data_IF_965449840864
#
_entry.id   IF_965449840864
#
_cell.length_a   1.000
_cell.length_b   1.000
_cell.length_c   1.000
_cell.angle_alpha   90.00
_cell.angle_beta   90.00
_cell.angle_gamma   90.00
#
_symmetry.space_group_name_H-M   'P 1'
#
loop_
_entity.id
_entity.type
_entity.pdbx_description
1 polymer ?
#
# COMPACT_ATOMS: atom_id res chain seq x y z
N UNK A 1 56.25 -35.81 -31.21
CA UNK A 1 56.66 -34.33 -31.44
C UNK A 1 54.61 -34.22 -30.49
N UNK A 2 54.88 -34.80 -29.04
CA UNK A 2 55.28 -34.44 -27.75
C UNK A 2 56.32 -33.45 -27.63
N UNK A 3 56.50 -32.67 -26.33
CA UNK A 3 56.06 -33.41 -25.16
C UNK A 3 54.64 -32.73 -24.85
N UNK A 4 53.53 -32.40 -23.85
CA UNK A 4 53.88 -33.20 -22.24
C UNK A 4 54.02 -31.50 -21.44
N UNK A 5 54.36 -31.88 -20.23
CA UNK A 5 54.02 -30.95 -19.10
C UNK A 5 53.78 -29.35 -19.10
N UNK A 6 53.57 -29.20 -18.17
CA UNK A 6 52.63 -28.99 -16.61
C UNK A 6 52.02 -29.00 -15.63
N UNK A 7 51.50 -29.39 -14.44
CA UNK A 7 50.70 -28.79 -13.36
C UNK A 7 51.38 -27.57 -12.52
N UNK A 8 50.65 -26.92 -12.29
CA UNK A 8 51.15 -26.46 -11.06
C UNK A 8 50.03 -25.35 -10.27
N UNK A 9 49.99 -26.22 -9.35
CA UNK A 9 48.89 -25.71 -8.13
C UNK A 9 49.41 -25.01 -6.92
N UNK A 10 49.51 -24.06 -7.10
CA UNK A 10 50.40 -22.95 -5.75
C UNK A 10 49.40 -23.28 -4.34
N UNK A 11 50.19 -23.62 -3.39
CA UNK A 11 49.62 -23.58 -2.18
C UNK A 11 50.17 -22.48 -1.19
N UNK A 12 48.81 -22.11 -0.80
CA UNK A 12 49.45 -21.20 0.88
C UNK A 12 49.47 -22.08 2.10
N UNK A 13 50.22 -21.61 2.64
CA UNK A 13 50.56 -22.38 3.73
C UNK A 13 49.29 -22.26 5.33
N UNK A 14 49.36 -23.29 5.98
CA UNK A 14 48.53 -23.49 7.36
C UNK A 14 49.71 -23.10 8.65
N UNK A 15 49.48 -22.17 9.53
CA UNK A 15 50.08 -22.16 10.23
C UNK A 15 49.13 -22.57 11.70
N UNK A 16 48.85 -23.12 12.46
CA UNK A 16 48.35 -23.99 13.84
C UNK A 16 49.13 -22.84 14.67
N UNK A 17 48.50 -22.43 15.55
CA UNK A 17 49.27 -22.43 17.43
C UNK A 17 47.87 -23.12 18.04
N UNK A 18 48.48 -23.59 18.88
CA UNK A 18 47.26 -24.48 20.27
C UNK A 18 47.54 -24.48 21.52
N UNK A 19 47.13 -24.38 22.23
CA UNK A 19 47.43 -24.53 24.07
C UNK A 19 45.67 -24.66 24.53
N UNK A 20 44.88 -24.93 25.55
CA UNK A 20 45.38 -26.45 26.61
C UNK A 20 46.14 -25.57 27.50
N UNK A 21 45.64 -26.05 28.39
CA UNK A 21 44.99 -26.97 29.27
C UNK A 21 43.54 -26.44 29.87
N UNK A 22 42.65 -27.32 30.93
CA UNK A 22 42.93 -28.34 31.55
C UNK A 22 41.40 -28.84 32.30
N UNK A 23 41.13 -29.14 33.55
CA UNK A 23 39.85 -29.74 33.50
C UNK A 23 39.54 -30.45 35.02
N UNK A 24 37.96 -30.27 35.91
CA UNK A 24 37.29 -30.99 36.72
C UNK A 24 38.00 -30.97 37.68
N UNK A 25 36.92 -31.21 39.26
CA UNK A 25 35.61 -31.50 38.99
C UNK A 25 35.64 -30.82 40.61
N UNK A 26 34.43 -31.61 41.29
CA UNK A 26 34.12 -31.39 42.63
C UNK A 26 33.23 -30.60 43.18
N UNK A 27 32.09 -30.56 43.94
CA UNK A 27 30.59 -31.28 44.32
C UNK A 27 29.57 -30.55 44.88
N UNK A 28 28.04 -31.40 44.82
CA UNK A 28 27.55 -31.51 45.46
C UNK A 28 26.70 -29.77 46.55
N UNK A 29 25.18 -30.12 46.48
CA UNK A 29 24.32 -29.44 47.04
C UNK A 29 24.41 -28.08 47.87
N UNK A 30 23.26 -27.12 48.00
CA UNK A 30 22.05 -26.66 48.98
C UNK A 30 21.31 -26.02 48.08
N UNK A 31 20.34 -26.99 48.71
CA UNK A 31 18.63 -26.77 48.21
C UNK A 31 18.35 -25.56 49.07
N UNK A 32 17.81 -24.21 48.13
CA UNK A 32 17.06 -23.39 49.44
C UNK A 32 15.53 -22.88 48.77
N UNK A 33 14.60 -23.12 49.70
CA UNK A 33 13.32 -23.01 48.69
C UNK A 33 13.23 -21.51 48.48
N UNK A 34 13.04 -21.22 47.75
CA UNK A 34 12.44 -19.81 46.81
C UNK A 34 10.94 -20.10 46.98
N UNK A 35 10.79 -19.39 48.40
CA UNK A 35 9.15 -19.52 48.58
C UNK A 35 8.16 -18.89 47.89
N UNK A 36 7.39 -19.28 46.95
CA UNK A 36 7.01 -18.48 45.86
C UNK A 36 5.54 -18.11 46.23
N UNK A 37 4.97 -17.39 47.24
CA UNK A 37 3.99 -17.29 48.07
C UNK A 37 3.69 -15.83 48.14
N UNK A 38 4.58 -15.04 47.85
CA UNK A 38 4.10 -13.50 47.65
C UNK A 38 4.97 -12.61 46.81
N UNK A 39 4.29 -13.27 45.30
CA UNK A 39 3.98 -12.37 44.20
C UNK A 39 2.54 -11.62 44.46
N UNK A 40 2.60 -10.69 45.05
CA UNK A 40 2.13 -9.39 44.70
C UNK A 40 0.75 -9.79 43.53
N UNK A 41 -0.54 -10.58 43.59
CA UNK A 41 -1.45 -9.91 42.48
C UNK A 41 -1.76 -8.57 42.55
N UNK A 42 -1.20 -7.74 41.27
CA UNK A 42 -1.60 -6.21 41.38
C UNK A 42 -3.25 -6.75 41.00
N UNK A 43 -3.97 -6.16 41.97
CA UNK A 43 -5.16 -5.77 41.33
C UNK A 43 -5.23 -4.45 40.52
N UNK A 44 -5.76 -5.00 39.32
CA UNK A 44 -5.99 -4.05 37.77
C UNK A 44 -6.94 -3.66 38.35
N UNK A 45 -7.57 -2.59 39.49
CA UNK A 45 -8.45 -1.88 39.85
C UNK A 45 -9.23 -0.87 38.54
N UNK A 46 -10.25 -2.10 37.71
CA UNK A 46 -10.72 -1.52 36.21
C UNK A 46 -11.42 -0.22 36.22
N UNK A 47 -11.45 0.22 37.27
CA UNK A 47 -12.76 1.55 37.66
C UNK A 47 -12.13 2.55 36.63
N UNK A 48 -11.27 3.04 36.31
CA UNK A 48 -10.82 3.83 35.54
C UNK A 48 -11.55 4.01 33.95
N UNK A 49 -12.67 4.98 34.37
CA UNK A 49 -13.72 5.82 33.23
C UNK A 49 -13.12 6.70 32.08
N UNK A 50 -11.53 7.16 32.99
CA UNK A 50 -10.81 8.19 32.01
C UNK A 50 -9.91 7.13 30.83
N UNK A 51 -9.60 6.36 30.82
CA UNK A 51 -8.95 4.98 30.42
C UNK A 51 -10.03 4.69 29.02
N UNK A 52 -11.63 5.09 29.02
CA UNK A 52 -12.57 5.12 27.65
C UNK A 52 -12.59 6.04 27.15
N UNK A 53 -12.67 7.13 27.92
CA UNK A 53 -12.87 8.20 27.08
C UNK A 53 -11.62 8.39 26.30
N UNK A 54 -10.74 8.63 26.74
CA UNK A 54 -9.15 8.82 25.63
C UNK A 54 -8.80 7.68 24.83
N UNK A 55 -9.86 6.66 24.97
CA UNK A 55 -9.86 5.81 23.84
C UNK A 55 -10.66 5.97 22.68
N UNK A 56 -12.15 6.27 23.51
CA UNK A 56 -12.47 6.93 22.11
C UNK A 56 -12.66 8.05 21.43
N UNK A 57 -12.02 8.95 22.21
CA UNK A 57 -11.65 9.93 21.33
C UNK A 57 -10.32 9.89 20.07
N UNK A 58 -9.44 9.10 20.34
CA UNK A 58 -8.35 8.34 19.32
C UNK A 58 -8.93 7.64 17.93
N UNK A 59 -10.30 6.98 18.48
CA UNK A 59 -10.74 6.62 17.23
C UNK A 59 -11.31 7.28 16.93
N UNK A 60 -12.21 8.60 16.99
CA UNK A 60 -13.28 9.51 16.15
C UNK A 60 -11.60 10.37 15.61
N UNK A 61 -10.60 11.05 15.95
CA UNK A 61 -9.58 11.70 15.53
C UNK A 61 -9.00 10.50 14.19
N UNK A 62 -8.86 9.27 14.37
CA UNK A 62 -8.51 8.60 13.11
C UNK A 62 -9.30 8.46 12.15
N UNK A 63 -10.76 7.99 12.64
CA UNK A 63 -11.60 8.17 11.56
C UNK A 63 -12.19 9.42 11.03
N UNK A 64 -11.63 10.49 10.87
CA UNK A 64 -11.52 11.62 10.86
C UNK A 64 -10.62 12.34 10.02
N UNK A 65 -9.19 11.78 10.41
CA UNK A 65 -8.19 12.29 9.60
C UNK A 65 -8.10 10.97 8.39
N UNK A 66 -8.95 9.96 8.52
CA UNK A 66 -9.31 8.87 6.78
C UNK A 66 -10.28 9.17 6.02
N UNK A 67 -11.38 9.96 6.75
CA UNK A 67 -12.41 10.34 5.75
C UNK A 67 -11.87 11.43 5.30
N UNK A 68 -11.18 12.71 5.82
CA UNK A 68 -10.33 13.43 5.02
C UNK A 68 -9.41 13.02 4.15
N UNK A 69 -8.59 12.12 4.01
CA UNK A 69 -7.78 11.60 3.57
C UNK A 69 -8.71 11.01 2.09
N UNK A 70 -9.60 10.31 2.59
CA UNK A 70 -10.13 9.58 1.42
C UNK A 70 -11.24 11.10 0.16
N UNK A 71 -12.18 11.72 1.03
CA UNK A 71 -12.30 12.89 0.98
C UNK A 71 -12.43 14.45 0.61
N UNK A 72 -11.19 14.56 1.02
CA UNK A 72 -10.46 15.79 0.54
C UNK A 72 -11.02 16.37 -0.84
N UNK A 73 -10.87 15.90 -1.72
CA UNK A 73 -11.11 16.36 -3.02
C UNK A 73 -12.44 16.84 -3.02
N UNK A 74 -13.44 15.78 -2.60
CA UNK A 74 -14.70 16.46 -2.29
C UNK A 74 -14.98 17.75 -1.38
N UNK A 75 -14.19 17.66 -0.30
CA UNK A 75 -14.43 19.09 0.54
C UNK A 75 -14.02 19.63 -0.21
N UNK A 76 -12.77 20.01 -0.64
CA UNK A 76 -12.17 21.32 -1.47
C UNK A 76 -13.07 21.46 -2.32
N UNK A 77 -13.41 20.48 -3.58
CA UNK A 77 -14.71 21.15 -4.09
C UNK A 77 -15.82 21.78 -3.75
N UNK A 78 -16.38 21.18 -2.92
CA UNK A 78 -17.25 21.84 -2.09
C UNK A 78 -17.31 22.98 -1.24
N UNK A 79 -16.47 23.23 -0.66
CA UNK A 79 -15.68 24.41 -0.10
C UNK A 79 -15.72 25.63 -1.51
N UNK A 80 -15.61 25.22 -2.89
CA UNK A 80 -15.90 26.17 -3.79
C UNK A 80 -17.09 26.41 -3.89
N UNK A 81 -17.88 25.44 -3.60
CA UNK A 81 -19.46 25.75 -3.86
C UNK A 81 -20.03 26.40 -3.27
N UNK A 82 -20.21 26.41 -1.90
CA UNK A 82 -20.89 26.52 -0.89
C UNK A 82 -20.47 28.17 -0.87
N UNK A 83 -19.33 28.61 -1.51
CA UNK A 83 -18.59 29.92 -0.98
C UNK A 83 -19.16 31.01 -2.57
N UNK A 84 -20.25 30.29 -3.60
CA UNK A 84 -20.82 31.45 -4.44
C UNK A 84 -21.84 32.48 -4.26
N UNK A 85 -21.76 33.82 -3.36
CA UNK A 85 -22.14 34.93 -3.00
C UNK A 85 -22.06 35.58 -4.54
N UNK A 86 -23.39 35.78 -5.28
CA UNK A 86 -23.60 36.19 -6.60
C UNK A 86 -23.46 37.99 -6.97
N UNK A 87 -22.40 38.30 -5.96
CA UNK A 87 -22.24 39.98 -5.89
C UNK A 87 -20.85 40.33 -5.51
N UNK A 88 -19.53 39.18 -5.73
CA UNK A 88 -18.42 39.54 -5.92
C UNK A 88 -17.48 39.47 -6.90
N UNK A 89 -17.22 40.21 -7.58
CA UNK A 89 -16.95 40.09 -9.27
C UNK A 89 -15.50 39.42 -9.09
N UNK A 90 -14.95 38.61 -9.62
CA UNK A 90 -14.27 37.54 -10.41
C UNK A 90 -13.31 38.62 -10.78
N UNK A 91 -12.14 38.81 -9.94
CA UNK A 91 -10.92 39.39 -10.60
C UNK A 91 -10.50 38.28 -11.82
N UNK A 92 -10.51 38.82 -13.22
CA UNK A 92 -9.99 37.35 -14.18
C UNK A 92 -8.28 37.18 -13.63
N UNK A 93 -8.38 35.75 -13.46
CA UNK A 93 -7.48 35.11 -13.13
C UNK A 93 -6.60 35.02 -14.19
N UNK A 94 -5.33 35.97 -14.55
CA UNK A 94 -4.76 36.16 -15.63
C UNK A 94 -3.89 34.69 -15.77
N UNK A 95 -4.62 34.27 -16.90
CA UNK A 95 -4.41 32.61 -17.52
C UNK A 95 -2.81 32.28 -17.87
N UNK A 96 -1.88 32.63 -16.50
CA UNK A 96 -0.52 32.19 -17.04
C UNK A 96 0.27 31.18 -18.10
N UNK A 97 1.04 31.35 -19.07
CA UNK A 97 1.43 30.95 -20.21
C UNK A 97 1.65 29.73 -19.37
N UNK A 98 1.35 28.23 -20.56
CA UNK A 98 2.01 26.99 -20.26
C UNK A 98 3.67 27.21 -19.85
N UNK A 99 4.02 27.73 -20.39
CA UNK A 99 6.30 28.06 -19.79
C UNK A 99 6.41 28.47 -18.57
N UNK A 100 5.15 29.36 -18.13
CA UNK A 100 5.20 30.39 -16.95
C UNK A 100 4.46 29.63 -15.97
N UNK A 101 3.58 29.10 -16.19
CA UNK A 101 2.68 27.43 -15.32
C UNK A 101 4.37 26.55 -15.24
N UNK A 102 4.38 25.95 -16.26
CA UNK A 102 5.84 24.86 -16.26
C UNK A 102 7.07 25.86 -15.63
N UNK A 103 7.26 26.75 -15.66
CA UNK A 103 8.63 27.16 -15.09
C UNK A 103 8.36 27.67 -13.18
N UNK A 104 7.37 27.83 -12.48
CA UNK A 104 6.84 27.86 -11.53
C UNK A 104 6.87 26.66 -11.12
N UNK A 105 6.30 25.32 -11.69
CA UNK A 105 6.67 24.59 -11.35
C UNK A 105 7.85 23.72 -10.79
N UNK A 106 8.64 24.22 -11.87
CA UNK A 106 9.95 23.54 -12.03
C UNK A 106 11.15 24.10 -10.62
N UNK A 107 10.58 25.59 -10.55
CA UNK A 107 11.10 26.48 -9.39
C UNK A 107 11.19 25.67 -7.91
N UNK A 108 9.85 25.39 -7.72
CA UNK A 108 9.11 24.62 -6.26
C UNK A 108 9.51 23.17 -6.27
N UNK A 109 10.44 22.56 -7.51
CA UNK A 109 10.92 20.73 -7.14
C UNK A 109 11.91 21.17 -6.21
N UNK A 110 11.84 19.88 -5.33
CA UNK A 110 12.79 19.28 -5.08
C UNK A 110 13.88 18.90 -5.61
N UNK A 111 15.37 18.81 -5.06
CA UNK A 111 16.47 18.65 -6.15
C UNK A 111 16.35 17.10 -6.75
N UNK A 112 15.70 16.02 -5.43
CA UNK A 112 15.18 14.88 -6.33
C UNK A 112 14.23 14.97 -7.05
N UNK A 113 13.28 15.36 -6.98
CA UNK A 113 12.44 15.51 -7.58
C UNK A 113 12.70 16.25 -9.39
N UNK A 114 12.99 17.42 -9.24
CA UNK A 114 13.83 17.56 -10.50
C UNK A 114 14.67 17.01 -11.10
N UNK A 115 15.90 16.25 -10.68
CA UNK A 115 16.60 15.09 -11.20
C UNK A 115 15.43 13.85 -11.88
N UNK A 116 14.38 13.19 -11.24
CA UNK A 116 13.37 12.29 -11.72
C UNK A 116 12.56 13.35 -12.83
N UNK A 117 12.53 14.30 -12.89
CA UNK A 117 12.04 15.21 -14.13
C UNK A 117 13.03 14.62 -15.16
N UNK A 118 14.02 15.77 -15.19
CA UNK A 118 15.09 15.69 -15.88
C UNK A 118 15.08 14.46 -16.74
N UNK A 119 15.43 13.49 -15.98
CA UNK A 119 15.68 11.97 -16.39
C UNK A 119 14.22 11.30 -17.51
N UNK A 120 13.07 11.81 -17.14
CA UNK A 120 12.15 11.52 -17.87
C UNK A 120 12.06 12.40 -18.85
N UNK A 121 12.43 13.92 -19.20
CA UNK A 121 12.22 14.45 -20.26
C UNK A 121 13.41 14.20 -21.15
N UNK A 122 14.19 13.79 -20.66
CA UNK A 122 15.56 13.66 -21.85
C UNK A 122 15.09 11.97 -22.15
N UNK A 123 14.80 10.79 -21.49
CA UNK A 123 14.69 9.92 -21.85
C UNK A 123 13.69 9.38 -22.71
N UNK A 124 13.97 8.73 -23.71
CA UNK A 124 13.02 7.96 -24.67
C UNK A 124 13.49 6.77 -25.11
N UNK A 125 12.31 5.93 -25.91
CA UNK A 125 12.18 4.70 -25.93
C UNK A 125 13.60 4.00 -27.55
N UNK A 126 14.20 3.12 -26.91
CA UNK A 126 14.94 2.90 -27.60
C UNK A 126 14.53 2.34 -29.48
N UNK A 127 14.95 3.72 -30.27
CA UNK A 127 14.22 3.56 -31.87
C UNK A 127 14.95 1.90 -32.13
N UNK A 128 15.90 1.59 -32.21
CA UNK A 128 16.36 0.02 -32.69
C UNK A 128 15.12 -1.07 -31.96
N UNK A 129 15.27 -0.86 -31.07
CA UNK A 129 14.32 -2.23 -30.35
C UNK A 129 12.79 -2.27 -31.09
N UNK A 130 12.37 -0.21 -31.12
CA UNK A 130 11.01 -0.06 -32.01
C UNK A 130 10.97 -0.58 -33.08
N UNK A 131 12.10 -0.44 -33.96
CA UNK A 131 12.39 -0.95 -35.73
C UNK A 131 11.95 -2.71 -35.54
N UNK A 132 12.55 -3.42 -34.51
CA UNK A 132 12.58 -4.81 -34.38
C UNK A 132 11.31 -5.15 -34.49
N UNK A 133 10.60 -4.63 -32.89
CA UNK A 133 9.05 -5.24 -32.89
C UNK A 133 8.24 -4.33 -33.81
N UNK A 134 8.31 -3.37 -34.91
CA UNK A 134 7.46 -3.37 -35.84
C UNK A 134 7.55 -4.19 -37.10
N UNK A 135 8.80 -4.61 -37.27
CA UNK A 135 9.47 -5.52 -37.77
C UNK A 135 8.49 -6.80 -37.90
N UNK A 136 8.94 -7.56 -36.44
CA UNK A 136 8.37 -8.34 -35.85
C UNK A 136 6.82 -8.68 -36.24
N UNK A 137 5.94 -7.38 -35.59
CA UNK A 137 4.10 -7.23 -36.19
C UNK A 137 4.24 -7.45 -37.77
N UNK A 138 4.72 -6.63 -38.41
CA UNK A 138 4.27 -6.27 -40.16
C UNK A 138 4.78 -6.74 -40.91
N UNK A 139 6.05 -7.54 -40.64
CA UNK A 139 7.08 -8.58 -41.42
C UNK A 139 7.17 -7.57 -42.48
N UNK A 140 7.73 -6.00 -42.35
CA UNK A 140 8.10 -5.12 -43.27
C UNK A 140 9.29 -4.18 -42.49
N UNK A 141 9.97 -3.40 -42.67
CA UNK A 141 10.72 -2.74 -42.55
C UNK A 141 11.04 -1.49 -42.13
N UNK A 142 10.96 -0.43 -41.31
CA UNK A 142 10.25 0.69 -40.94
C UNK A 142 11.66 1.85 -40.58
N UNK A 143 11.24 2.82 -41.41
CA UNK A 143 11.89 3.79 -41.71
C UNK A 143 12.49 4.55 -40.63
N UNK A 144 13.69 5.26 -40.39
CA UNK A 144 13.71 6.07 -39.16
C UNK A 144 12.90 6.91 -38.28
N UNK A 145 12.48 7.85 -39.82
CA UNK A 145 11.19 8.67 -39.10
C UNK A 145 10.02 7.96 -38.12
N UNK A 146 9.27 6.98 -39.00
CA UNK A 146 8.45 6.26 -38.81
C UNK A 146 8.97 5.62 -37.04
N UNK A 147 9.93 4.98 -37.10
CA UNK A 147 10.52 4.56 -35.78
C UNK A 147 10.41 5.98 -34.46
N UNK A 148 10.59 6.78 -35.31
CA UNK A 148 11.10 8.15 -33.88
C UNK A 148 9.00 8.06 -33.53
N UNK A 149 8.46 8.23 -34.61
CA UNK A 149 6.89 8.62 -34.15
C UNK A 149 6.64 7.45 -33.72
N UNK A 150 6.42 6.26 -33.53
CA UNK A 150 6.24 5.09 -32.77
C UNK A 150 7.09 5.34 -31.34
N UNK A 151 8.12 5.72 -31.54
CA UNK A 151 9.11 5.42 -30.11
C UNK A 151 8.23 6.85 -29.61
N UNK A 152 8.01 7.70 -30.00
CA UNK A 152 7.04 9.03 -29.18
C UNK A 152 5.65 8.83 -28.76
N UNK A 153 4.53 8.15 -29.80
CA UNK A 153 3.29 7.60 -29.15
C UNK A 153 3.57 6.54 -27.90
N UNK A 154 4.57 5.50 -28.12
CA UNK A 154 4.62 4.09 -27.10
C UNK A 154 5.32 5.17 -25.85
N UNK A 155 5.87 6.13 -25.91
CA UNK A 155 6.41 6.84 -24.93
C UNK A 155 4.75 7.29 -23.74
N UNK A 156 4.14 8.22 -24.61
CA UNK A 156 2.73 9.00 -24.20
C UNK A 156 1.82 7.28 -23.67
N UNK A 157 1.54 6.58 -24.75
CA UNK A 157 0.90 5.18 -23.93
C UNK A 157 1.41 4.79 -23.00
N UNK A 158 2.98 4.55 -22.84
CA UNK A 158 3.21 3.72 -21.34
C UNK A 158 2.74 4.61 -19.70
N UNK A 159 3.05 5.87 -19.99
CA UNK A 159 2.52 7.15 -19.72
C UNK A 159 0.61 6.83 -18.82
N UNK A 160 0.50 7.06 -20.12
CA UNK A 160 -1.32 6.56 -19.99
C UNK A 160 -1.57 5.70 -18.88
N UNK A 161 -0.90 4.41 -19.14
CA UNK A 161 -1.02 3.46 -18.77
C UNK A 161 -0.42 3.12 -17.07
N UNK A 162 1.08 3.74 -16.91
CA UNK A 162 1.22 4.18 -15.79
C UNK A 162 0.48 4.76 -14.38
N UNK A 163 -0.24 6.29 -15.13
CA UNK A 163 -0.83 7.19 -14.36
C UNK A 163 -2.30 6.42 -14.40
N UNK A 164 -2.77 5.70 -15.35
CA UNK A 164 -4.46 4.90 -14.41
C UNK A 164 -3.55 4.01 -13.62
N UNK A 165 -2.48 3.13 -14.07
CA UNK A 165 -2.55 2.23 -12.71
C UNK A 165 -2.43 2.69 -11.42
N UNK A 166 -1.89 4.31 -10.97
CA UNK A 166 -1.62 4.96 -10.07
C UNK A 166 -2.84 5.37 -9.65
N UNK A 167 -3.53 5.26 -10.42
CA UNK A 167 -5.15 5.70 -10.38
C UNK A 167 -6.07 5.07 -9.52
N UNK A 168 -5.58 3.46 -9.82
CA UNK A 168 -6.25 2.18 -9.47
C UNK A 168 -5.83 2.24 -7.86
N UNK A 169 -4.44 1.84 -8.28
CA UNK A 169 -3.62 1.92 -6.55
C UNK A 169 -4.08 2.85 -5.48
N UNK A 170 -4.63 3.93 -5.98
CA UNK A 170 -5.33 4.99 -4.92
C UNK A 170 -6.82 4.91 -4.75
N UNK A 171 -7.23 4.38 -5.90
CA UNK A 171 -9.27 4.02 -5.59
C UNK A 171 -8.75 2.43 -4.40
N UNK A 172 -7.53 1.53 -5.04
CA UNK A 172 -7.80 0.45 -3.56
C UNK A 172 -7.15 0.70 -2.52
N UNK A 173 -6.21 1.55 -2.87
CA UNK A 173 -6.04 2.26 -1.23
C UNK A 173 -7.08 2.96 -0.69
N UNK A 174 -8.23 4.18 -1.02
CA UNK A 174 -9.47 4.34 -0.47
C UNK A 174 -10.31 3.14 -0.24
N UNK A 175 -10.57 1.87 -0.68
CA UNK A 175 -11.19 1.04 -0.65
C UNK A 175 -10.61 0.50 0.65
N UNK A 176 -9.71 0.12 0.91
CA UNK A 176 -8.66 -0.80 1.88
C UNK A 176 -9.21 -0.02 3.39
N UNK A 177 -8.85 1.81 3.38
CA UNK A 177 -9.15 2.47 4.26
C UNK A 177 -10.55 2.58 4.58
N UNK A 178 -11.54 2.42 3.87
CA UNK A 178 -12.97 1.91 4.10
C UNK A 178 -13.14 0.75 5.16
N UNK A 179 -12.52 -0.26 4.57
CA UNK A 179 -12.95 -1.58 5.12
C UNK A 179 -12.14 -1.40 6.64
N UNK A 180 -11.35 -1.23 6.81
CA UNK A 180 -10.24 -1.14 7.85
C UNK A 180 -11.27 -0.06 8.72
N UNK A 181 -11.77 0.96 8.77
CA UNK A 181 -12.84 1.72 9.09
C UNK A 181 -13.84 1.21 9.79
N UNK A 182 -14.39 0.20 8.91
CA UNK A 182 -15.59 -0.91 8.91
C UNK A 182 -15.56 -1.45 9.98
N UNK A 183 -14.56 -2.54 9.99
CA UNK A 183 -14.33 -3.37 11.06
C UNK A 183 -13.44 -3.16 12.17
N UNK A 184 -13.02 -1.17 12.58
CA UNK A 184 -12.76 -0.74 13.73
C UNK A 184 -14.21 -0.66 14.24
N UNK A 185 -15.11 0.11 13.61
CA UNK A 185 -16.15 0.73 13.98
C UNK A 185 -17.15 -0.91 14.57
N UNK A 186 -16.64 -2.12 13.60
CA UNK A 186 -17.90 -3.25 14.58
C UNK A 186 -16.92 -3.68 15.50
N UNK A 187 -15.60 -3.77 16.16
CA UNK A 187 -15.27 -4.25 17.14
C UNK A 187 -15.26 -2.63 18.52
N UNK A 188 -15.58 -1.32 17.94
CA UNK A 188 -15.66 -0.80 19.00
C UNK A 188 -17.22 -0.63 19.53
N UNK A 189 -18.26 -0.53 19.08
CA UNK A 189 -19.62 -1.31 19.14
C UNK A 189 -19.93 -2.10 19.95
N UNK A 190 -19.13 -3.37 19.36
CA UNK A 190 -18.88 -4.50 20.39
C UNK A 190 -18.28 -3.97 21.68
N UNK A 191 -17.23 -3.64 21.92
CA UNK A 191 -16.61 -3.29 23.39
C UNK A 191 -17.31 -1.95 23.89
N UNK A 192 -18.68 -1.35 23.43
CA UNK A 192 -19.52 -0.68 23.44
C UNK A 192 -20.59 -1.59 24.39
N UNK A 193 -20.71 -2.71 24.05
CA UNK A 193 -21.57 -3.36 24.57
C UNK A 193 -21.17 -4.60 25.64
N UNK A 194 -20.20 -4.74 25.42
CA UNK A 194 -19.23 -5.49 26.86
C UNK A 194 -19.13 -4.72 28.05
N UNK A 195 -18.66 -3.43 27.74
CA UNK A 195 -18.51 -2.38 28.82
C UNK A 195 -19.59 -2.30 29.55
N UNK A 196 -21.14 -2.45 28.81
CA UNK A 196 -22.55 -1.96 29.41
C UNK A 196 -22.90 -3.02 30.22
N UNK A 197 -22.21 -4.25 29.60
CA UNK A 197 -23.14 -5.40 30.53
C UNK A 197 -22.37 -5.57 31.85
N UNK A 198 -20.86 -5.21 31.79
CA UNK A 198 -20.39 -5.08 32.92
C UNK A 198 -20.92 -3.70 34.03
N UNK A 199 -20.83 -2.86 33.51
CA UNK A 199 -22.03 -1.77 34.13
C UNK A 199 -23.68 -2.27 34.92
N UNK A 200 -24.02 -2.94 33.60
CA UNK A 200 -25.40 -3.70 34.19
C UNK A 200 -25.14 -4.73 35.21
N UNK A 201 -23.82 -5.58 35.09
CA UNK A 201 -23.66 -6.48 36.34
C UNK A 201 -23.36 -6.51 37.53
N UNK A 202 -22.22 -5.17 38.10
CA UNK A 202 -21.74 -4.26 39.03
C UNK A 202 -22.87 -3.69 39.34
N UNK A 203 -24.20 -2.98 39.15
CA UNK A 203 -25.01 -2.21 39.68
C UNK A 203 -26.12 -3.20 40.17
N UNK A 204 -26.16 -4.80 39.54
CA UNK A 204 -27.18 -5.48 40.38
C UNK A 204 -27.26 -6.35 41.70
N UNK A 205 -25.14 -6.38 41.65
CA UNK A 205 -24.75 -6.70 43.21
C UNK A 205 -24.71 -8.31 43.06
N UNK A 206 -24.73 -8.69 41.90
CA UNK A 206 -25.80 -9.94 41.14
C UNK A 206 -24.14 -10.96 41.65
N UNK A 207 -24.00 -11.91 41.99
CA UNK A 207 -22.96 -12.78 41.98
C UNK A 207 -22.56 -13.68 40.58
N UNK A 208 -22.22 -12.67 39.67
CA UNK A 208 -22.45 -13.27 38.69
C UNK A 208 -20.44 -13.21 38.51
N UNK A 209 -19.72 -14.41 37.90
CA UNK A 209 -18.48 -14.16 37.25
C UNK A 209 -18.16 -13.04 36.06
N UNK A 210 -17.56 -12.09 36.76
CA UNK A 210 -17.55 -11.17 35.75
C UNK A 210 -16.19 -10.83 34.73
N UNK A 211 -14.99 -11.90 35.15
CA UNK A 211 -14.08 -12.54 34.14
C UNK A 211 -13.85 -12.53 32.96
N UNK A 212 -14.92 -13.13 32.84
CA UNK A 212 -15.31 -13.87 31.09
C UNK A 212 -15.43 -11.87 30.48
N UNK A 213 -16.33 -11.28 31.01
CA UNK A 213 -17.11 -10.05 29.83
C UNK A 213 -15.30 -9.16 30.25
N UNK A 214 -14.88 -8.88 31.22
CA UNK A 214 -13.11 -8.36 31.76
C UNK A 214 -12.12 -9.18 30.30
N UNK A 215 -12.17 -10.21 30.54
CA UNK A 215 -11.25 -10.74 29.29
C UNK A 215 -11.46 -10.17 27.87
N UNK A 216 -13.08 -10.37 27.39
CA UNK A 216 -13.15 -10.03 26.43
C UNK A 216 -13.18 -8.68 26.24
N UNK A 217 -13.31 -7.50 26.83
CA UNK A 217 -12.73 -6.35 26.86
C UNK A 217 -11.35 -6.03 26.55
N UNK A 218 -10.49 -6.95 27.25
CA UNK A 218 -9.23 -6.78 27.30
C UNK A 218 -9.08 -7.04 25.22
N UNK A 219 -9.58 -8.38 24.77
CA UNK A 219 -9.25 -8.88 23.86
C UNK A 219 -9.20 -7.76 22.22
N UNK A 220 -10.68 -7.05 23.01
CA UNK A 220 -11.51 -6.13 22.12
C UNK A 220 -10.37 -4.59 22.05
N UNK A 221 -9.90 -4.34 23.36
CA UNK A 221 -9.20 -3.27 23.44
C UNK A 221 -7.73 -3.52 22.88
N UNK A 222 -6.81 -4.96 22.49
CA UNK A 222 -5.84 -5.07 21.58
C UNK A 222 -6.13 -5.80 20.65
N UNK A 223 -7.04 -5.93 20.24
CA UNK A 223 -7.24 -5.87 18.91
C UNK A 223 -7.69 -4.90 17.43
N UNK A 224 -8.59 -3.75 18.57
CA UNK A 224 -8.54 -2.71 17.90
C UNK A 224 -6.96 -1.69 17.89
N UNK A 225 -6.72 -1.91 18.87
CA UNK A 225 -4.95 -1.09 19.07
C UNK A 225 -4.03 -1.99 18.37
N UNK A 226 -4.46 -2.89 17.58
CA UNK A 226 -3.28 -3.66 16.41
C UNK A 226 -3.93 -3.08 15.17
N UNK A 227 -4.97 -2.64 15.04
CA UNK A 227 -5.61 -1.85 13.43
C UNK A 227 -5.09 -0.46 13.46
N UNK A 228 -3.98 -0.34 13.48
CA UNK A 228 -3.15 0.80 13.31
C UNK A 228 -3.56 1.45 11.48
N UNK A 229 -4.80 2.46 11.29
CA UNK A 229 -5.50 2.99 10.46
C UNK A 229 -4.10 3.54 9.94
N UNK A 230 -3.46 4.73 10.21
CA UNK A 230 -2.12 5.90 9.98
C UNK A 230 -1.19 4.91 9.03
N UNK A 231 -0.69 3.89 10.04
CA UNK A 231 0.38 3.03 9.08
C UNK A 231 0.01 2.42 7.72
N UNK A 232 -0.04 3.11 7.12
CA UNK A 232 -0.73 2.40 5.31
C UNK A 232 0.31 2.93 4.49
N UNK A 233 1.43 2.27 3.77
CA UNK A 233 2.26 2.43 2.50
C UNK A 233 1.65 3.05 1.38
N UNK A 234 1.27 4.01 0.89
CA UNK A 234 0.66 5.14 0.05
C UNK A 234 1.59 5.42 -1.34
N UNK A 235 2.88 5.02 -1.07
CA UNK A 235 4.20 5.34 -1.79
C UNK A 235 4.41 3.26 -2.36
N UNK A 236 3.64 2.20 -1.78
CA UNK A 236 3.60 0.95 -2.41
C UNK A 236 3.66 0.82 -4.12
N UNK A 237 5.07 -0.15 -4.28
CA UNK A 237 5.44 -0.38 -5.34
C UNK A 237 4.02 -0.74 -6.48
N UNK A 238 3.89 -0.39 -7.69
CA UNK A 238 2.34 -1.18 -8.36
C UNK A 238 2.68 -2.46 -8.57
N UNK A 239 1.87 -2.96 -8.40
CA UNK A 239 1.05 -4.11 -8.46
C UNK A 239 0.39 -4.32 -9.66
N UNK A 240 0.95 -6.02 -10.43
CA UNK A 240 0.56 -6.49 -11.98
C UNK A 240 -1.41 -6.43 -11.69
N UNK A 241 -1.67 -6.26 -10.70
CA UNK A 241 -3.45 -6.04 -10.43
C UNK A 241 -3.78 -4.86 -11.29
N UNK A 242 -2.88 -3.41 -10.56
CA UNK A 242 -3.10 -2.28 -10.96
C UNK A 242 -2.67 -1.79 -12.26
N UNK A 243 -2.45 -2.53 -13.06
CA UNK A 243 -1.36 -2.66 -14.32
C UNK A 243 -2.70 -3.31 -15.68
N UNK A 244 -3.09 -4.30 -14.88
CA UNK A 244 -3.71 -5.27 -15.61
C UNK A 244 -6.02 -4.62 -15.53
N UNK A 245 -5.83 -3.81 -14.31
CA UNK A 245 -7.36 -2.69 -14.39
C UNK A 245 -6.95 -1.20 -15.35
N UNK A 246 -5.76 -1.16 -15.28
CA UNK A 246 -5.65 0.65 -16.20
C UNK A 246 -5.74 0.00 -17.36
N UNK A 247 -5.35 -1.07 -17.81
CA UNK A 247 -5.62 -1.55 -19.00
C UNK A 247 -7.07 -1.35 -19.67
N UNK A 248 -7.72 -2.41 -18.43
CA UNK A 248 -8.95 -2.58 -18.60
C UNK A 248 -9.82 -1.45 -18.86
N UNK A 249 -9.57 -0.26 -18.05
CA UNK A 249 -10.44 0.87 -18.03
C UNK A 249 -9.89 1.73 -19.60
N UNK A 250 -8.59 1.63 -19.76
CA UNK A 250 -8.13 2.25 -21.11
C UNK A 250 -8.84 2.13 -21.79
N UNK A 251 -9.18 0.49 -22.08
CA UNK A 251 -9.36 -0.35 -23.02
C UNK A 251 -11.29 0.11 -23.03
N UNK A 252 -11.99 0.46 -22.37
CA UNK A 252 -13.40 0.77 -22.32
C UNK A 252 -13.24 2.36 -22.47
N UNK A 253 -12.27 3.18 -21.95
CA UNK A 253 -12.68 5.13 -22.41
C UNK A 253 -12.52 5.15 -23.56
N UNK A 254 -11.08 4.00 -24.32
CA UNK A 254 -10.87 4.35 -26.06
C UNK A 254 -11.85 3.80 -26.74
N UNK A 255 -12.65 3.34 -26.28
CA UNK A 255 -13.73 2.48 -27.13
C UNK A 255 -13.08 1.61 -28.37
N UNK A 256 -12.50 0.17 -28.29
CA UNK A 256 -12.70 -0.47 -29.05
C UNK A 256 -12.37 -1.59 -29.00
N UNK A 257 -13.24 -2.52 -28.18
CA UNK A 257 -13.83 -3.99 -27.89
C UNK A 257 -15.28 -3.96 -28.18
N UNK A 258 -15.78 -4.29 -29.08
CA UNK A 258 -17.39 -5.50 -29.11
C UNK A 258 -16.81 -6.61 -28.33
N UNK A 259 -17.99 -6.51 -27.30
CA UNK A 259 -17.41 -7.49 -25.90
C UNK A 259 -17.07 -8.80 -26.56
N UNK A 260 -16.08 -9.14 -25.83
CA UNK A 260 -15.18 -11.30 -25.18
C UNK A 260 -15.89 -12.01 -26.47
N UNK A 261 -16.28 -12.14 -27.62
CA UNK A 261 -17.06 -13.14 -28.11
C UNK A 261 -15.51 -13.84 -28.43
N UNK A 262 -15.33 -14.77 -27.60
CA UNK A 262 -14.93 -16.07 -27.67
C UNK A 262 -15.06 -16.37 -29.15
N UNK A 263 -14.27 -16.81 -30.11
CA UNK A 263 -15.01 -17.62 -31.42
C UNK A 263 -14.64 -19.16 -30.74
N UNK A 264 -16.18 -19.53 -30.33
CA UNK A 264 -15.64 -21.09 -30.15
C UNK A 264 -15.64 -21.82 -31.58
N UNK A 265 -14.16 -22.97 -31.61
CA UNK A 265 -13.67 -23.06 -32.58
C UNK A 265 -14.82 -24.51 -33.01
N UNK A 266 -15.81 -24.69 -33.12
CA UNK A 266 -16.53 -25.55 -32.96
C UNK A 266 -18.19 -25.67 -32.88
N UNK A 267 -18.76 -24.57 -32.96
CA UNK A 267 -20.49 -24.59 -33.17
C UNK A 267 -20.95 -24.52 -34.79
N UNK A 268 -21.51 -25.81 -35.26
CA UNK A 268 -22.15 -26.00 -36.26
C UNK A 268 -23.40 -25.17 -36.42
N UNK A 269 -23.48 -24.01 -36.54
CA UNK A 269 -25.07 -23.61 -36.44
C UNK A 269 -25.54 -23.90 -38.43
N UNK A 270 -26.21 -25.01 -38.55
CA UNK A 270 -26.24 -25.91 -39.95
C UNK A 270 -27.43 -25.28 -40.43
N UNK A 271 -27.61 -23.74 -40.57
CA UNK A 271 -28.71 -23.16 -41.41
C UNK A 271 -28.47 -22.53 -42.42
N UNK A 272 -27.49 -23.24 -43.13
CA UNK A 272 -27.04 -22.61 -44.68
C UNK A 272 -27.46 -23.35 -45.80
N UNK A 273 -28.71 -24.10 -45.96
CA UNK A 273 -29.02 -24.72 -46.71
C UNK A 273 -30.83 -23.92 -46.98
N UNK A 274 -30.82 -23.24 -47.78
CA UNK A 274 -32.44 -23.49 -48.31
C UNK A 274 -32.01 -22.02 -49.45
#
# INVERSE_FOLDING_TARGET
MSETTENKVEKHPTTEQTLSTTSKPVEENNESDLDLSDVPMDEHSLSDDSDNSDFEAALEDEESYILNKIFKSVHDLRASSDGVNDDEAEEPEEELDEEERLRLLMEHLDPVQMSRYEYFKRTGINRGSVKKLAYAVLNQSVSNNVAIIVSGVSKVFVGEIVEKARQVQERYNKADYLIKLKEKKELSVLLKKEQKLLKEAEQKQESVDTTPIISRIMTLKEEIKKMDLRNINEHAPLQPEHIREAWRLYQIENHSVPGHQWRQQGERDGMMFR
#
